data_IF_154853436794
#
_entry.id   IF_154853436794
#
_cell.length_a   1.000
_cell.length_b   1.000
_cell.length_c   1.000
_cell.angle_alpha   90.00
_cell.angle_beta   90.00
_cell.angle_gamma   90.00
#
_symmetry.space_group_name_H-M   'P 1'
#
loop_
_entity.id
_entity.type
_entity.pdbx_description
1 polymer ?
#
# COMPACT_ATOMS: atom_id res chain seq x y z
N UNK A 1 34.13 45.48 25.65
CA UNK A 1 33.76 46.08 24.80
C UNK A 1 32.85 44.92 24.05
N UNK A 2 33.25 43.81 23.68
CA UNK A 2 32.70 42.93 23.36
C UNK A 2 31.07 42.67 23.63
N UNK A 3 31.00 42.05 24.89
CA UNK A 3 29.88 42.18 25.49
C UNK A 3 29.31 43.08 25.48
N UNK A 4 29.40 44.62 25.06
CA UNK A 4 28.61 45.92 25.53
C UNK A 4 27.68 45.87 23.91
N UNK A 5 28.91 45.28 23.11
CA UNK A 5 28.40 45.42 21.32
C UNK A 5 27.14 43.69 21.02
N UNK A 6 27.96 42.89 21.80
CA UNK A 6 26.62 41.36 21.82
C UNK A 6 25.39 41.79 22.80
N UNK A 7 25.65 42.71 23.79
CA UNK A 7 23.97 42.99 24.42
C UNK A 7 23.33 43.90 23.15
N UNK A 8 24.08 45.05 22.35
CA UNK A 8 23.29 45.90 21.74
C UNK A 8 22.68 45.14 20.68
N UNK A 9 23.05 43.85 20.53
CA UNK A 9 22.17 43.16 19.34
C UNK A 9 20.67 42.71 19.59
N UNK A 10 20.18 42.28 20.82
CA UNK A 10 19.26 41.57 21.56
C UNK A 10 18.20 42.45 22.42
N UNK A 11 18.31 43.59 22.39
CA UNK A 11 17.38 44.36 23.62
C UNK A 11 16.56 45.47 22.42
N UNK A 12 15.57 45.94 23.07
CA UNK A 12 14.66 46.73 22.77
C UNK A 12 15.03 47.90 22.21
N UNK A 13 14.33 49.24 22.04
CA UNK A 13 14.99 50.46 21.63
C UNK A 13 15.32 51.43 22.42
N UNK A 14 14.84 51.04 24.27
CA UNK A 14 15.01 52.20 24.97
C UNK A 14 16.62 51.38 25.70
N UNK A 15 16.84 49.88 25.74
CA UNK A 15 18.03 49.37 26.07
C UNK A 15 19.04 49.43 25.48
N UNK A 16 19.16 50.23 24.13
CA UNK A 16 20.45 50.57 22.70
C UNK A 16 20.20 51.45 23.14
N UNK A 17 19.55 53.09 23.36
CA UNK A 17 20.09 54.00 24.14
C UNK A 17 20.88 54.23 24.35
N UNK A 18 20.94 53.74 25.69
CA UNK A 18 21.92 53.44 27.02
C UNK A 18 23.34 52.91 26.77
N UNK A 19 22.76 51.50 26.18
CA UNK A 19 24.60 51.01 25.52
C UNK A 19 25.35 52.02 24.60
N UNK A 20 24.23 52.37 24.00
CA UNK A 20 24.86 53.91 23.21
C UNK A 20 25.74 54.71 23.54
N UNK A 21 25.26 55.42 24.71
CA UNK A 21 25.79 55.85 25.63
C UNK A 21 26.94 55.59 26.29
N UNK A 22 27.09 54.48 26.71
CA UNK A 22 28.22 53.98 27.24
C UNK A 22 29.56 53.39 26.46
N UNK A 23 28.64 53.33 25.38
CA UNK A 23 29.97 53.43 23.91
C UNK A 23 30.74 54.28 23.42
N UNK A 24 30.34 55.71 23.70
CA UNK A 24 30.25 57.05 23.06
C UNK A 24 31.30 57.20 24.11
N UNK A 25 30.81 57.01 25.31
CA UNK A 25 31.90 57.42 26.63
C UNK A 25 32.89 57.07 26.88
N UNK A 26 33.31 55.68 26.20
CA UNK A 26 34.63 55.32 25.49
C UNK A 26 35.66 56.18 25.08
N UNK A 27 34.60 57.14 24.07
CA UNK A 27 35.66 57.53 23.26
C UNK A 27 36.75 56.71 21.83
N UNK A 28 37.47 57.17 21.89
CA UNK A 28 38.25 56.45 20.81
C UNK A 28 38.74 54.99 20.52
N UNK A 29 38.94 54.87 22.13
CA UNK A 29 39.57 53.63 22.33
C UNK A 29 37.94 52.28 22.12
N UNK A 30 36.71 52.91 21.71
CA UNK A 30 36.40 52.10 20.84
C UNK A 30 35.60 52.12 19.62
N UNK A 31 36.46 52.77 18.89
CA UNK A 31 36.40 52.68 17.68
C UNK A 31 36.89 51.76 16.88
N UNK A 32 37.77 50.71 16.87
CA UNK A 32 38.34 49.65 16.32
C UNK A 32 37.83 48.81 16.59
N UNK A 33 37.33 48.18 18.63
CA UNK A 33 36.18 47.24 17.79
C UNK A 33 34.94 47.60 17.34
N UNK A 34 33.98 48.84 17.15
CA UNK A 34 33.45 48.76 16.71
C UNK A 34 32.71 48.82 15.36
N UNK A 35 34.23 49.44 14.55
CA UNK A 35 34.79 49.08 13.17
C UNK A 35 34.30 47.64 12.74
N UNK A 36 35.25 46.86 13.81
CA UNK A 36 35.11 45.00 13.65
C UNK A 36 33.65 44.79 13.80
N UNK A 37 32.71 45.23 14.73
CA UNK A 37 31.71 44.26 14.89
C UNK A 37 30.41 45.37 13.47
N UNK A 38 30.80 46.53 13.05
CA UNK A 38 30.09 46.97 11.83
C UNK A 38 30.59 46.32 10.66
N UNK A 39 31.65 45.67 10.38
CA UNK A 39 32.57 45.01 9.37
C UNK A 39 31.72 43.48 9.18
N UNK A 40 31.67 42.47 10.29
CA UNK A 40 30.65 41.52 10.71
C UNK A 40 29.50 41.59 10.23
N UNK A 41 28.60 42.84 10.87
CA UNK A 41 27.44 43.27 10.72
C UNK A 41 27.33 43.09 9.32
N UNK A 42 28.01 44.00 8.32
CA UNK A 42 28.16 44.12 7.10
C UNK A 42 28.00 42.69 5.73
N UNK A 43 28.96 41.69 6.83
CA UNK A 43 29.19 40.46 5.93
C UNK A 43 27.91 39.93 6.30
N UNK A 44 26.91 39.60 7.37
CA UNK A 44 26.05 39.41 8.09
C UNK A 44 25.17 39.31 7.12
N UNK A 45 24.61 40.91 6.95
CA UNK A 45 23.78 41.92 5.61
C UNK A 45 23.75 41.33 4.63
N UNK A 46 25.44 41.74 4.03
CA UNK A 46 25.43 41.26 2.48
C UNK A 46 24.93 39.35 2.46
N UNK A 47 25.46 39.10 3.34
CA UNK A 47 24.81 37.46 3.02
C UNK A 47 23.64 37.45 3.26
N UNK A 48 22.64 37.62 3.98
CA UNK A 48 21.13 37.90 4.29
C UNK A 48 20.15 38.71 3.30
N UNK A 49 21.24 39.87 2.27
CA UNK A 49 21.05 40.25 1.02
C UNK A 49 21.05 39.54 -0.29
N UNK A 50 22.06 38.85 -0.08
CA UNK A 50 22.01 37.85 -1.16
C UNK A 50 21.29 36.80 -0.98
N UNK A 51 21.03 36.03 0.15
CA UNK A 51 20.02 35.21 0.33
C UNK A 51 18.52 35.84 0.18
N UNK A 52 18.40 36.83 0.70
CA UNK A 52 17.08 37.84 0.16
C UNK A 52 17.22 37.99 -1.19
N UNK A 53 17.76 37.99 -2.00
CA UNK A 53 17.72 38.13 -3.72
C UNK A 53 17.99 36.41 -4.15
N UNK A 54 18.17 35.76 -3.87
CA UNK A 54 18.11 34.50 -3.89
C UNK A 54 16.90 33.71 -3.50
N UNK A 55 15.77 35.05 -2.84
CA UNK A 55 14.27 34.41 -2.31
C UNK A 55 13.66 35.46 -2.98
N UNK A 56 13.89 36.57 -3.53
CA UNK A 56 12.88 37.70 -4.34
C UNK A 56 13.41 38.20 -5.95
N UNK A 57 14.66 37.48 -6.16
CA UNK A 57 14.83 38.04 -7.89
C UNK A 57 13.64 37.72 -9.26
N UNK A 58 13.69 38.15 -9.93
CA UNK A 58 12.74 38.26 -11.02
C UNK A 58 12.77 37.47 -11.98
N UNK A 59 12.63 36.29 -11.80
CA UNK A 59 11.46 34.68 -11.82
C UNK A 59 10.08 35.69 -11.83
N UNK A 60 10.28 35.57 -10.50
CA UNK A 60 8.54 36.32 -9.66
C UNK A 60 7.58 36.40 -10.81
N UNK A 61 7.93 37.70 -11.53
CA UNK A 61 7.18 38.44 -12.77
C UNK A 61 7.09 38.60 -14.13
N UNK A 62 6.85 37.43 -15.09
CA UNK A 62 7.11 37.24 -16.20
C UNK A 62 5.74 35.93 -16.93
N UNK A 63 4.37 36.23 -16.89
CA UNK A 63 3.65 34.82 -17.51
C UNK A 63 4.21 34.23 -18.82
N UNK A 64 3.42 33.15 -18.60
CA UNK A 64 2.58 32.29 -19.98
C UNK A 64 3.88 32.06 -20.79
N UNK A 65 4.13 31.41 -21.30
CA UNK A 65 3.52 29.96 -22.48
C UNK A 65 4.31 28.94 -22.57
N UNK A 66 2.94 27.98 -23.19
CA UNK A 66 4.03 26.29 -23.19
C UNK A 66 4.90 25.88 -23.72
N UNK A 67 5.45 25.04 -23.30
CA UNK A 67 6.47 23.95 -24.47
C UNK A 67 7.62 23.21 -23.42
N UNK A 68 7.33 22.11 -23.38
CA UNK A 68 8.33 20.98 -23.37
C UNK A 68 10.00 21.08 -22.45
N UNK A 69 10.08 19.85 -21.77
CA UNK A 69 11.15 19.86 -20.89
C UNK A 69 12.18 20.45 -20.12
N UNK A 70 11.57 20.33 -18.56
CA UNK A 70 12.01 20.92 -17.90
C UNK A 70 11.37 20.67 -16.31
N UNK A 71 12.58 20.37 -15.64
CA UNK A 71 12.23 20.41 -14.15
C UNK A 71 11.55 20.70 -13.49
N UNK A 72 10.66 20.23 -12.33
CA UNK A 72 10.24 20.43 -11.36
C UNK A 72 10.71 21.63 -10.91
N UNK A 73 9.75 22.37 -10.00
CA UNK A 73 10.63 23.22 -8.92
C UNK A 73 11.12 23.51 -7.58
N UNK A 74 12.68 23.51 -7.41
CA UNK A 74 13.48 22.77 -6.38
C UNK A 74 12.53 22.85 -5.12
N UNK A 75 11.89 24.13 -4.68
CA UNK A 75 11.02 23.74 -2.91
C UNK A 75 9.99 22.62 -3.31
N UNK A 76 9.26 21.88 -4.54
CA UNK A 76 8.69 20.93 -4.53
C UNK A 76 9.73 19.65 -4.21
N UNK A 77 10.84 19.24 -4.69
CA UNK A 77 12.18 18.85 -4.34
C UNK A 77 12.63 18.54 -3.49
N UNK A 78 12.53 19.85 -2.51
CA UNK A 78 13.03 19.14 -1.04
C UNK A 78 11.88 18.84 -0.13
N UNK A 79 10.65 19.21 -0.30
CA UNK A 79 9.55 18.74 0.02
C UNK A 79 8.96 16.98 -0.61
N UNK A 80 9.65 16.87 -1.73
CA UNK A 80 9.58 15.64 -1.70
C UNK A 80 10.60 14.95 -1.74
N UNK A 81 11.75 15.11 -1.65
CA UNK A 81 13.16 14.29 -0.47
C UNK A 81 12.48 14.32 0.91
N UNK A 82 12.26 14.88 1.90
CA UNK A 82 11.77 14.18 3.19
C UNK A 82 10.62 13.82 2.97
N UNK A 83 9.45 13.39 2.17
CA UNK A 83 8.65 12.23 2.03
C UNK A 83 9.11 11.05 1.52
N UNK A 84 10.40 11.29 0.51
CA UNK A 84 10.79 10.03 -0.12
C UNK A 84 11.73 9.04 1.30
N UNK A 85 12.39 9.78 1.97
CA UNK A 85 13.22 9.75 3.03
C UNK A 85 11.79 8.59 4.04
N UNK A 86 10.96 9.18 4.41
CA UNK A 86 10.29 8.72 5.17
C UNK A 86 9.74 7.53 4.35
N UNK A 87 9.44 7.34 3.19
CA UNK A 87 8.92 6.16 2.42
C UNK A 87 9.86 5.34 2.34
N UNK A 88 10.94 6.01 1.60
CA UNK A 88 12.38 4.61 1.91
C UNK A 88 12.84 3.70 2.97
N UNK A 89 12.90 4.80 4.30
CA UNK A 89 12.42 3.73 5.84
C UNK A 89 11.40 2.87 6.04
N UNK A 90 10.22 3.34 5.72
CA UNK A 90 9.36 2.12 5.65
C UNK A 90 9.22 1.24 4.55
N UNK A 91 9.38 1.33 3.29
CA UNK A 91 9.93 0.38 2.29
C UNK A 91 11.35 -0.37 3.03
N UNK A 92 11.98 0.17 3.71
CA UNK A 92 13.27 -0.79 4.03
C UNK A 92 13.06 -1.66 5.22
N UNK A 93 11.66 -1.71 6.10
CA UNK A 93 10.77 -1.89 6.96
C UNK A 93 11.28 -1.34 8.56
N UNK A 94 12.27 -0.48 8.42
CA UNK A 94 12.43 0.72 9.60
C UNK A 94 11.22 1.51 9.68
N UNK A 95 10.14 0.94 10.33
CA UNK A 95 8.29 1.27 10.40
C UNK A 95 8.65 2.59 11.38
N UNK A 96 9.49 2.49 12.36
CA UNK A 96 9.59 3.30 13.68
C UNK A 96 10.15 4.53 13.01
N UNK A 97 11.48 4.42 12.41
CA UNK A 97 12.31 5.32 12.06
C UNK A 97 11.04 6.68 11.12
N UNK A 98 10.52 5.22 9.98
CA UNK A 98 9.51 6.35 9.39
C UNK A 98 8.18 7.45 9.81
N UNK A 99 8.36 6.52 10.82
CA UNK A 99 6.99 7.31 11.94
C UNK A 99 7.51 8.45 12.54
N UNK A 100 8.94 8.36 12.85
CA UNK A 100 9.21 9.29 13.55
C UNK A 100 9.55 10.71 12.45
N UNK A 101 9.92 10.04 11.57
CA UNK A 101 10.30 11.01 10.37
C UNK A 101 9.45 12.05 9.89
N UNK A 102 7.98 11.28 9.63
CA UNK A 102 6.81 11.45 9.27
C UNK A 102 6.11 12.75 10.31
N UNK A 103 6.50 12.37 11.85
CA UNK A 103 5.82 13.15 13.00
C UNK A 103 6.61 14.17 12.70
N UNK A 104 7.96 14.19 12.82
CA UNK A 104 8.87 15.20 12.68
C UNK A 104 8.65 16.76 11.80
N UNK A 105 8.28 15.99 10.69
CA UNK A 105 8.02 16.89 9.10
C UNK A 105 6.53 17.44 9.65
N UNK A 106 5.77 16.82 9.76
CA UNK A 106 4.23 17.00 10.13
C UNK A 106 4.15 18.47 11.29
N UNK A 107 5.48 17.91 12.17
CA UNK A 107 5.73 19.33 13.31
C UNK A 107 6.12 20.59 13.02
N UNK A 108 7.23 20.07 11.85
CA UNK A 108 8.22 21.61 11.56
C UNK A 108 7.20 22.47 10.28
N UNK A 109 6.45 21.78 9.87
CA UNK A 109 5.62 22.47 8.25
C UNK A 109 4.05 21.76 8.64
N UNK A 110 3.22 22.04 9.21
CA UNK A 110 1.98 22.05 9.43
C UNK A 110 1.67 22.35 7.85
N UNK A 111 1.73 23.13 7.10
CA UNK A 111 0.83 23.20 6.05
C UNK A 111 1.54 22.48 4.83
N UNK A 112 2.57 21.48 4.67
CA UNK A 112 2.92 20.95 3.39
C UNK A 112 1.96 20.63 2.71
N UNK A 113 2.48 20.49 1.03
CA UNK A 113 1.67 20.26 0.34
C UNK A 113 1.38 18.29 0.26
N UNK A 114 2.58 18.21 0.71
CA UNK A 114 2.20 16.73 0.69
C UNK A 114 1.67 15.82 2.07
N UNK A 115 0.97 16.35 3.31
CA UNK A 115 0.16 16.32 3.89
C UNK A 115 -0.67 15.28 4.12
N UNK A 116 -1.51 15.04 2.95
CA UNK A 116 -2.16 13.96 2.73
C UNK A 116 -1.44 12.54 2.26
N UNK A 117 -0.04 12.88 1.70
CA UNK A 117 0.70 11.66 1.07
C UNK A 117 1.31 11.12 2.83
N UNK A 118 1.88 12.18 3.34
CA UNK A 118 2.31 11.77 4.68
C UNK A 118 1.62 11.53 5.78
N UNK A 119 0.11 11.88 5.60
CA UNK A 119 -0.75 10.98 6.84
C UNK A 119 -1.40 9.67 6.23
N UNK A 120 -1.62 9.27 5.28
CA UNK A 120 -1.66 8.10 4.48
C UNK A 120 -0.31 7.22 5.06
N UNK A 121 1.05 7.46 4.81
CA UNK A 121 2.11 6.78 5.44
C UNK A 121 1.89 6.65 6.54
N UNK A 122 2.03 7.88 7.52
CA UNK A 122 1.29 7.88 8.76
C UNK A 122 0.76 6.55 9.59
N UNK A 123 -0.50 6.77 8.74
CA UNK A 123 -1.61 5.34 9.37
C UNK A 123 -0.72 4.31 9.03
N UNK A 124 -0.72 3.53 7.72
CA UNK A 124 0.34 2.93 7.26
C UNK A 124 1.79 2.60 8.13
N UNK A 125 1.76 3.07 8.65
CA UNK A 125 3.25 2.82 9.54
C UNK A 125 2.40 1.88 10.67
N UNK A 126 1.46 2.91 11.30
CA UNK A 126 0.91 2.38 12.86
C UNK A 126 0.10 1.40 12.24
N UNK A 127 -0.32 1.25 11.33
CA UNK A 127 -0.85 0.09 11.09
C UNK A 127 0.21 -1.73 11.07
N UNK A 128 1.17 -1.32 10.63
CA UNK A 128 2.27 -2.26 10.49
C UNK A 128 2.44 -2.17 11.88
N UNK A 129 3.14 -1.34 12.83
CA UNK A 129 3.45 -1.71 14.18
C UNK A 129 2.25 -2.61 15.14
N UNK A 130 1.11 -1.87 14.79
CA UNK A 130 0.15 -2.68 15.51
C UNK A 130 0.10 -4.11 14.95
N UNK A 131 0.20 -4.46 13.72
CA UNK A 131 0.16 -6.01 13.44
C UNK A 131 1.37 -6.21 14.20
N UNK A 132 2.06 -5.90 13.89
CA UNK A 132 3.82 -6.62 14.29
C UNK A 132 4.01 -6.53 15.92
N UNK A 133 3.81 -6.01 16.66
CA UNK A 133 3.88 -6.08 17.96
C UNK A 133 2.55 -5.53 19.30
N UNK A 134 1.34 -5.80 18.49
CA UNK A 134 0.01 -6.04 19.26
C UNK A 134 -0.94 -7.24 19.39
N UNK A 135 -1.51 -6.94 17.88
CA UNK A 135 -2.31 -7.82 17.55
C UNK A 135 -2.20 -8.12 16.19
N UNK A 136 -1.91 -9.44 15.43
CA UNK A 136 -2.10 -9.93 14.42
C UNK A 136 -3.26 -10.36 14.26
N UNK A 137 -4.28 -9.69 13.06
CA UNK A 137 -5.19 -10.28 12.51
C UNK A 137 -5.11 -10.85 10.61
N UNK A 138 -5.79 -11.71 10.91
CA UNK A 138 -6.08 -12.81 9.82
C UNK A 138 -6.88 -13.24 9.37
N UNK A 139 -7.69 -12.89 7.69
CA UNK A 139 -8.67 -13.83 7.42
C UNK A 139 -8.41 -14.78 6.93
N UNK A 140 -9.05 -16.01 7.05
CA UNK A 140 -8.83 -17.28 7.38
C UNK A 140 -10.20 -18.26 6.07
N UNK A 141 -9.77 -18.73 4.96
CA UNK A 141 -10.85 -19.16 4.76
C UNK A 141 -10.51 -20.86 4.80
N UNK A 142 -11.93 -21.08 4.88
CA UNK A 142 -11.98 -22.71 5.13
C UNK A 142 -11.21 -23.66 4.15
N UNK A 143 -11.72 -23.27 2.44
CA UNK A 143 -10.90 -23.86 1.44
C UNK A 143 -10.77 -22.59 0.55
N UNK A 144 -9.71 -22.93 -0.58
CA UNK A 144 -9.09 -21.83 -1.38
C UNK A 144 -9.86 -22.10 -2.83
N UNK A 145 -10.91 -23.22 -2.96
CA UNK A 145 -11.23 -23.37 -4.21
C UNK A 145 -12.57 -24.06 -3.94
N UNK A 146 -13.76 -23.32 -3.89
CA UNK A 146 -14.93 -23.99 -3.71
C UNK A 146 -15.84 -24.63 -5.00
N UNK A 147 -16.91 -25.52 -4.57
CA UNK A 147 -17.70 -25.65 -5.54
C UNK A 147 -18.90 -25.27 -5.25
N UNK A 148 -20.39 -25.33 -5.89
CA UNK A 148 -21.13 -24.26 -6.08
C UNK A 148 -22.37 -25.59 -4.89
N UNK A 149 -21.52 -26.59 -4.40
CA UNK A 149 -22.42 -27.17 -3.18
C UNK A 149 -21.92 -26.53 -1.89
N UNK A 150 -20.34 -26.37 -1.83
CA UNK A 150 -19.96 -25.20 -0.49
C UNK A 150 -20.33 -24.56 -0.53
N UNK A 151 -20.49 -23.89 0.87
CA UNK A 151 -20.71 -22.25 1.27
C UNK A 151 -19.31 -21.96 1.81
N UNK A 152 -18.94 -20.57 1.27
CA UNK A 152 -17.87 -19.48 1.57
C UNK A 152 -18.18 -19.72 3.13
N UNK A 153 -16.53 -19.91 3.88
CA UNK A 153 -16.72 -19.88 5.14
C UNK A 153 -15.62 -19.62 5.33
N UNK A 154 -15.39 -18.01 5.92
CA UNK A 154 -14.38 -17.52 6.43
C UNK A 154 -14.25 -17.12 8.37
N UNK A 155 -13.43 -17.02 8.67
CA UNK A 155 -13.24 -16.61 10.00
C UNK A 155 -11.95 -15.89 10.35
N UNK A 156 -11.78 -14.53 10.65
CA UNK A 156 -11.05 -13.63 11.56
C UNK A 156 -10.23 -14.43 12.77
N UNK A 157 -8.71 -14.55 12.56
CA UNK A 157 -8.27 -15.13 13.79
C UNK A 157 -7.54 -13.65 13.94
N UNK A 158 -7.53 -13.53 15.05
CA UNK A 158 -6.60 -12.47 16.65
C UNK A 158 -5.89 -13.39 16.95
N UNK A 159 -4.35 -13.17 16.88
CA UNK A 159 -3.58 -13.16 17.79
C UNK A 159 -3.04 -12.26 18.89
N UNK A 160 -2.68 -12.44 20.05
CA UNK A 160 -1.95 -11.38 20.86
C UNK A 160 -0.34 -11.81 21.10
N UNK A 161 -0.07 -10.92 20.03
CA UNK A 161 1.68 -10.79 19.51
C UNK A 161 2.65 -10.31 20.52
N UNK A 162 1.63 -9.59 21.51
CA UNK A 162 2.57 -8.76 22.67
C UNK A 162 2.53 -9.18 23.72
N UNK A 163 3.78 -9.14 24.86
CA UNK A 163 4.19 -9.72 26.04
C UNK A 163 3.09 -9.04 26.79
N UNK A 164 1.80 -8.62 26.78
CA UNK A 164 0.97 -7.99 27.38
C UNK A 164 -0.45 -8.71 27.22
N UNK A 165 -1.64 -8.38 28.37
CA UNK A 165 -2.83 -8.48 27.61
C UNK A 165 -3.34 -7.62 26.98
N UNK A 166 -3.72 -8.19 25.76
CA UNK A 166 -4.60 -7.42 25.18
C UNK A 166 -6.03 -7.06 25.14
N UNK A 167 -6.76 -6.51 25.39
CA UNK A 167 -8.37 -6.10 25.80
C UNK A 167 -9.10 -5.17 24.02
N UNK A 168 -10.29 -5.75 23.60
CA UNK A 168 -10.54 -5.88 22.34
C UNK A 168 -11.87 -5.20 22.84
N UNK A 169 -12.42 -3.94 22.74
CA UNK A 169 -13.69 -3.74 23.19
C UNK A 169 -14.62 -3.22 21.76
N UNK A 170 -15.67 -3.99 21.62
CA UNK A 170 -16.59 -3.68 20.42
C UNK A 170 -17.28 -2.39 20.46
N UNK A 171 -17.78 -2.03 19.26
CA UNK A 171 -18.79 -1.02 19.43
C UNK A 171 -19.92 -1.20 19.68
N UNK A 172 -20.88 -0.69 19.59
CA UNK A 172 -22.48 -1.07 19.45
C UNK A 172 -22.84 -2.41 18.66
N UNK A 173 -23.79 -2.96 18.91
CA UNK A 173 -24.18 -4.20 18.79
C UNK A 173 -22.90 -5.64 18.53
N UNK A 174 -22.06 -5.21 19.43
CA UNK A 174 -21.08 -6.28 19.10
C UNK A 174 -20.20 -5.63 18.15
N UNK A 175 -19.80 -4.85 17.25
CA UNK A 175 -19.56 -4.81 15.74
C UNK A 175 -17.95 -4.45 16.40
N UNK A 176 -16.98 -5.41 15.93
CA UNK A 176 -15.45 -5.21 16.03
C UNK A 176 -14.91 -5.03 14.63
N UNK A 177 -15.53 -4.83 13.75
CA UNK A 177 -15.03 -4.16 12.25
C UNK A 177 -16.15 -4.44 11.32
N UNK A 178 -15.37 -4.59 9.97
CA UNK A 178 -15.78 -5.02 8.69
C UNK A 178 -15.38 -5.54 8.21
N UNK A 179 -15.83 -6.36 7.01
CA UNK A 179 -15.31 -7.10 6.26
C UNK A 179 -16.23 -6.94 4.79
N UNK A 180 -15.33 -6.63 3.56
CA UNK A 180 -15.45 -6.61 2.54
C UNK A 180 -15.57 -7.91 1.73
N UNK A 181 -16.49 -8.19 0.86
CA UNK A 181 -16.36 -9.18 -0.11
C UNK A 181 -17.01 -8.48 -1.69
N UNK A 182 -15.71 -8.67 -2.13
CA UNK A 182 -15.69 -8.70 -3.72
C UNK A 182 -15.56 -10.05 -4.47
N UNK A 183 -17.22 -10.03 -5.05
CA UNK A 183 -17.48 -11.39 -5.73
C UNK A 183 -17.51 -10.89 -7.39
N UNK A 184 -16.98 -11.74 -8.35
CA UNK A 184 -16.54 -11.90 -9.42
C UNK A 184 -16.63 -12.44 -10.23
N UNK A 185 -17.69 -12.80 -11.17
CA UNK A 185 -17.85 -13.72 -12.24
C UNK A 185 -16.83 -13.56 -13.50
N UNK A 186 -15.98 -14.65 -13.95
CA UNK A 186 -15.03 -14.47 -14.62
C UNK A 186 -15.69 -15.07 -15.98
N UNK A 187 -15.43 -14.89 -17.10
CA UNK A 187 -15.39 -15.78 -18.33
C UNK A 187 -13.91 -16.26 -19.48
N UNK A 188 -14.48 -17.35 -19.98
CA UNK A 188 -12.65 -17.26 -20.52
C UNK A 188 -12.86 -16.29 -21.98
N UNK A 189 -13.72 -15.96 -22.44
CA UNK A 189 -13.99 -14.68 -23.41
C UNK A 189 -13.66 -13.41 -22.60
N UNK A 190 -13.16 -13.18 -21.10
CA UNK A 190 -12.41 -11.43 -20.91
C UNK A 190 -13.87 -11.42 -20.28
N UNK A 191 -14.80 -11.21 -20.04
CA UNK A 191 -16.65 -10.76 -19.76
C UNK A 191 -16.08 -11.29 -18.48
N UNK A 192 -16.67 -10.10 -17.47
CA UNK A 192 -16.57 -10.07 -16.03
C UNK A 192 -17.67 -9.50 -15.41
N UNK A 193 -18.35 -9.90 -14.54
CA UNK A 193 -19.72 -9.13 -13.40
C UNK A 193 -18.74 -9.30 -12.20
N UNK A 194 -19.19 -7.82 -12.10
CA UNK A 194 -18.42 -7.75 -10.15
C UNK A 194 -19.72 -7.25 -8.95
N UNK A 195 -19.79 -7.85 -7.75
CA UNK A 195 -20.64 -7.19 -6.93
C UNK A 195 -19.27 -6.92 -5.26
N UNK A 196 -19.95 -6.28 -4.89
CA UNK A 196 -19.56 -5.48 -3.81
C UNK A 196 -20.20 -5.95 -2.81
N UNK A 197 -20.04 -6.39 -1.07
CA UNK A 197 -20.77 -6.74 -0.25
C UNK A 197 -19.88 -6.02 0.83
N UNK A 198 -20.34 -6.15 1.97
CA UNK A 198 -19.99 -5.48 3.08
C UNK A 198 -20.86 -6.29 4.19
N UNK A 199 -20.16 -6.85 5.22
CA UNK A 199 -20.29 -7.30 6.49
C UNK A 199 -20.02 -7.35 7.74
N UNK A 200 -20.17 -6.82 9.19
CA UNK A 200 -19.79 -6.67 9.78
C UNK A 200 -19.14 -7.45 10.99
N UNK A 201 -17.86 -7.88 11.05
CA UNK A 201 -17.08 -8.88 11.51
C UNK A 201 -17.97 -8.95 13.33
N UNK A 202 -18.50 -9.56 14.39
CA UNK A 202 -19.23 -9.56 15.17
C UNK A 202 -18.05 -9.88 16.23
N UNK A 203 -18.01 -9.59 17.56
CA UNK A 203 -17.07 -10.15 18.76
C UNK A 203 -18.97 -11.28 19.50
N UNK A 204 -18.23 -11.91 20.34
CA UNK A 204 -19.01 -12.78 20.95
C UNK A 204 -19.74 -11.84 21.74
N UNK A 205 -18.70 -11.81 22.46
CA UNK A 205 -19.27 -10.96 24.00
C UNK A 205 -18.45 -9.32 23.32
N UNK A 206 -18.79 -7.97 24.39
CA UNK A 206 -18.90 -6.59 24.43
C UNK A 206 -17.30 -6.58 24.07
N UNK A 207 -16.56 -7.28 24.94
CA UNK A 207 -15.15 -7.17 24.94
C UNK A 207 -14.61 -8.68 25.09
N UNK A 208 -13.42 -8.26 24.04
CA UNK A 208 -12.63 -10.02 23.63
C UNK A 208 -11.13 -9.72 24.32
N UNK A 209 -10.88 -10.63 25.75
CA UNK A 209 -9.51 -10.19 26.38
C UNK A 209 -8.62 -11.64 25.41
N UNK A 210 -7.20 -11.24 25.65
CA UNK A 210 -6.18 -11.92 25.05
C UNK A 210 -5.29 -11.93 25.76
N UNK A 211 -4.84 -12.98 26.37
CA UNK A 211 -3.45 -13.09 27.04
C UNK A 211 -2.41 -13.03 26.40
N UNK A 212 -1.51 -13.30 26.59
CA UNK A 212 -0.08 -13.09 25.49
C UNK A 212 0.25 -14.47 24.79
N UNK A 213 0.40 -14.63 23.58
CA UNK A 213 0.39 -15.37 22.78
C UNK A 213 -0.80 -16.49 22.34
N UNK A 214 -2.02 -15.76 22.88
CA UNK A 214 -3.23 -16.51 22.76
C UNK A 214 -4.09 -16.14 21.33
N UNK A 215 -4.87 -16.74 20.88
CA UNK A 215 -5.34 -16.64 19.70
C UNK A 215 -6.78 -16.75 19.61
N UNK A 216 -7.82 -16.43 19.07
CA UNK A 216 -9.11 -16.74 18.90
C UNK A 216 -9.45 -16.37 17.31
N UNK A 217 -10.66 -17.01 17.07
CA UNK A 217 -11.23 -16.84 15.71
C UNK A 217 -12.36 -16.78 15.79
N UNK A 218 -13.00 -15.87 15.26
CA UNK A 218 -14.54 -15.17 15.18
C UNK A 218 -15.06 -15.86 13.63
N UNK A 219 -15.91 -16.21 13.46
CA UNK A 219 -16.99 -16.46 12.42
C UNK A 219 -17.52 -15.10 11.56
N UNK A 220 -17.28 -15.47 10.44
CA UNK A 220 -18.10 -13.92 9.20
C UNK A 220 -19.08 -15.11 8.71
N UNK A 221 -19.98 -14.50 8.72
CA UNK A 221 -21.34 -14.54 7.74
C UNK A 221 -21.18 -13.57 6.34
N UNK A 222 -20.90 -14.49 5.58
CA UNK A 222 -20.61 -14.26 3.80
C UNK A 222 -21.29 -14.43 3.32
N UNK A 223 -22.28 -13.97 2.22
CA UNK A 223 -23.02 -14.60 1.05
C UNK A 223 -22.16 -15.47 0.49
N UNK A 224 -23.11 -16.31 -0.37
CA UNK A 224 -22.71 -17.36 -1.70
C UNK A 224 -22.47 -17.29 -2.71
N UNK A 225 -23.31 -16.34 -3.25
CA UNK A 225 -23.49 -16.08 -4.44
C UNK A 225 -23.12 -17.35 -5.97
N UNK A 226 -22.11 -17.89 -5.46
CA UNK A 226 -21.24 -18.89 -6.25
C UNK A 226 -21.92 -20.19 -6.33
N UNK A 227 -23.39 -20.36 -5.39
CA UNK A 227 -23.79 -21.03 -5.70
C UNK A 227 -25.04 -21.73 -6.46
N UNK A 228 -24.94 -20.09 -7.64
CA UNK A 228 -25.87 -20.21 -8.45
C UNK A 228 -24.86 -20.08 -9.86
N UNK A 229 -23.70 -20.21 -9.74
CA UNK A 229 -22.93 -19.67 -10.51
C UNK A 229 -23.05 -20.59 -11.88
N UNK A 230 -23.39 -19.93 -13.06
CA UNK A 230 -23.80 -20.62 -14.29
C UNK A 230 -22.27 -21.59 -14.45
N UNK A 231 -22.95 -22.52 -15.49
CA UNK A 231 -21.98 -23.63 -16.26
C UNK A 231 -20.62 -22.43 -17.03
N UNK A 232 -19.57 -22.87 -16.96
CA UNK A 232 -18.54 -22.44 -17.45
C UNK A 232 -17.75 -20.80 -17.07
N UNK A 233 -18.45 -20.50 -16.32
CA UNK A 233 -17.92 -19.10 -15.68
C UNK A 233 -16.83 -19.98 -14.38
N UNK A 234 -16.01 -19.18 -13.95
CA UNK A 234 -14.86 -18.76 -12.47
C UNK A 234 -15.55 -18.03 -11.82
N UNK A 235 -16.44 -17.97 -10.40
CA UNK A 235 -16.30 -17.03 -9.55
C UNK A 235 -14.83 -16.65 -8.78
N UNK A 236 -14.48 -15.60 -8.40
CA UNK A 236 -13.64 -14.86 -7.68
C UNK A 236 -14.07 -14.02 -6.81
N UNK A 237 -13.42 -14.76 -5.21
CA UNK A 237 -14.10 -13.54 -4.37
C UNK A 237 -12.81 -13.31 -4.08
N UNK A 238 -12.40 -12.11 -3.65
CA UNK A 238 -11.62 -10.62 -3.32
C UNK A 238 -12.09 -10.78 -1.82
N UNK A 239 -11.76 -10.99 -0.41
CA UNK A 239 -11.80 -11.06 0.99
C UNK A 239 -10.76 -10.02 1.68
N UNK A 240 -11.57 -9.06 2.25
CA UNK A 240 -10.52 -8.07 2.97
C UNK A 240 -11.35 -7.56 4.41
N UNK A 241 -10.69 -7.84 5.50
CA UNK A 241 -10.96 -7.40 6.95
C UNK A 241 -10.59 -6.35 7.58
N UNK A 242 -11.01 -5.33 8.25
CA UNK A 242 -10.28 -4.49 9.04
C UNK A 242 -11.03 -4.37 10.57
N UNK A 243 -10.58 -4.54 11.57
CA UNK A 243 -10.74 -4.47 12.94
C UNK A 243 -11.12 -3.11 13.31
N UNK A 244 -11.94 -2.61 13.61
CA UNK A 244 -12.47 -0.98 14.10
C UNK A 244 -13.54 -1.37 15.29
N UNK A 245 -12.38 -2.04 16.08
CA UNK A 245 -12.94 -2.21 17.85
C UNK A 245 -13.30 -0.37 18.06
N UNK A 246 -14.03 -0.30 19.02
CA UNK A 246 -14.04 1.34 20.07
C UNK A 246 -12.72 1.55 20.83
N UNK A 247 -12.63 0.68 21.81
CA UNK A 247 -11.51 0.79 22.18
C UNK A 247 -10.45 -0.93 22.01
N UNK A 248 -8.71 -0.38 21.74
CA UNK A 248 -8.04 -1.34 21.74
C UNK A 248 -7.06 -0.77 23.39
N UNK A 249 -6.68 -1.98 23.91
CA UNK A 249 -6.06 -1.55 25.44
C UNK A 249 -4.66 -2.64 25.02
N UNK A 250 -3.72 -2.10 25.39
CA UNK A 250 -2.41 -3.52 26.12
C UNK A 250 -1.89 -3.20 27.75
N UNK A 251 -1.84 -3.55 27.85
CA UNK A 251 -1.47 -3.75 29.71
C UNK A 251 -2.10 -2.72 30.36
N UNK A 252 -3.22 -2.23 29.69
CA UNK A 252 -4.43 -1.22 30.21
C UNK A 252 -3.65 0.37 29.41
N UNK A 253 -3.42 0.26 28.41
CA UNK A 253 -2.82 1.32 27.57
C UNK A 253 -3.52 1.16 26.56
N UNK A 254 -4.53 2.41 26.03
CA UNK A 254 -5.47 2.73 24.98
C UNK A 254 -4.26 2.98 23.71
N UNK A 255 -4.54 2.11 22.84
CA UNK A 255 -4.28 2.44 21.23
C UNK A 255 -5.34 2.56 20.34
N UNK A 256 -5.43 4.09 19.80
CA UNK A 256 -5.93 4.19 18.58
C UNK A 256 -5.50 3.76 17.57
N UNK A 257 -5.78 2.43 17.18
CA UNK A 257 -5.15 2.15 16.04
C UNK A 257 -6.22 1.25 15.56
N UNK A 258 -6.16 0.72 13.82
CA UNK A 258 -7.31 -0.33 13.36
C UNK A 258 -6.04 -0.72 12.66
N UNK A 259 -6.56 -2.53 12.64
CA UNK A 259 -5.63 -3.99 12.62
C UNK A 259 -6.22 -4.48 11.37
N UNK A 260 -5.16 -4.11 10.25
CA UNK A 260 -6.11 -4.66 9.05
C UNK A 260 -5.79 -5.93 8.92
N UNK A 261 -6.96 -6.73 9.13
CA UNK A 261 -7.02 -8.25 9.46
C UNK A 261 -6.79 -8.48 7.12
N UNK A 262 -5.78 -9.35 7.00
CA UNK A 262 -4.90 -9.48 5.94
C UNK A 262 -6.15 -10.17 4.56
N UNK A 263 -5.97 -9.89 3.53
CA UNK A 263 -6.51 -10.40 2.42
C UNK A 263 -6.71 -11.81 2.20
N UNK A 264 -7.57 -12.22 1.69
CA UNK A 264 -7.80 -13.86 0.84
C UNK A 264 -8.24 -14.14 -0.36
N UNK A 265 -7.70 -14.64 -1.57
CA UNK A 265 -8.72 -14.96 -2.25
C UNK A 265 -9.11 -16.24 -2.17
N UNK A 266 -10.40 -16.40 -2.97
CA UNK A 266 -11.14 -17.96 -3.08
C UNK A 266 -11.77 -17.94 -4.19
N UNK A 267 -11.27 -18.95 -5.10
CA UNK A 267 -12.08 -19.34 -6.39
C UNK A 267 -13.30 -20.51 -6.26
N UNK A 268 -14.01 -20.13 -6.88
CA UNK A 268 -15.16 -20.90 -7.50
C UNK A 268 -15.32 -21.43 -8.60
N UNK A 269 -15.36 -23.02 -8.47
CA UNK A 269 -15.38 -23.79 -10.08
C UNK A 269 -16.60 -24.37 -10.11
N UNK A 270 -17.06 -24.38 -11.61
CA UNK A 270 -18.62 -25.63 -11.47
C UNK A 270 -17.90 -26.82 -11.03
N UNK A 271 -19.15 -27.26 -10.60
CA UNK A 271 -19.21 -29.61 -10.02
C UNK A 271 -18.33 -30.16 -11.28
N UNK A 272 -18.44 -29.98 -12.65
CA UNK A 272 -17.80 -30.24 -13.32
C UNK A 272 -16.51 -30.31 -13.57
N UNK A 273 -16.02 -29.15 -13.18
CA UNK A 273 -14.33 -28.80 -13.08
C UNK A 273 -13.68 -29.25 -12.01
N UNK A 274 -13.95 -30.08 -11.30
CA UNK A 274 -13.62 -30.18 -9.79
C UNK A 274 -12.08 -31.19 -10.19
N UNK A 275 -12.08 -32.12 -11.24
CA UNK A 275 -10.96 -32.23 -11.68
C UNK A 275 -9.92 -31.86 -11.71
N UNK A 276 -10.23 -30.69 -12.52
CA UNK A 276 -9.05 -29.64 -12.86
C UNK A 276 -8.64 -28.97 -11.41
N UNK A 277 -9.01 -29.09 -10.33
CA UNK A 277 -8.37 -28.46 -9.02
C UNK A 277 -7.63 -29.67 -8.80
N UNK A 278 -7.42 -30.85 -8.48
CA UNK A 278 -6.64 -31.84 -8.44
C UNK A 278 -5.22 -31.21 -8.85
N UNK A 279 -5.28 -31.40 -9.93
CA UNK A 279 -3.73 -31.09 -10.91
C UNK A 279 -3.98 -29.97 -12.00
N UNK A 280 -3.89 -28.63 -11.46
CA UNK A 280 -4.38 -27.71 -12.48
C UNK A 280 -3.53 -27.20 -13.34
N UNK A 281 -1.74 -27.95 -13.35
CA UNK A 281 -0.75 -27.67 -13.88
C UNK A 281 -0.86 -28.72 -15.41
N UNK A 282 -1.16 -29.88 -14.79
CA UNK A 282 -1.09 -31.10 -15.93
C UNK A 282 -2.71 -30.72 -16.60
N UNK A 283 -3.80 -30.75 -15.61
CA UNK A 283 -4.77 -30.04 -16.76
C UNK A 283 -4.48 -29.02 -17.25
N UNK A 284 -4.19 -28.04 -17.37
CA UNK A 284 -3.90 -26.79 -17.97
C UNK A 284 -2.97 -27.14 -19.36
N UNK A 285 -2.41 -28.43 -19.33
CA UNK A 285 -1.38 -28.28 -20.43
C UNK A 285 -2.06 -29.58 -20.60
N UNK A 286 -2.53 -30.63 -20.53
CA UNK A 286 -3.96 -31.30 -21.46
C UNK A 286 -4.70 -30.47 -22.53
N UNK A 287 -5.25 -29.42 -21.63
CA UNK A 287 -6.09 -28.49 -22.26
C UNK A 287 -6.04 -27.91 -23.26
N UNK A 288 -4.30 -26.94 -23.46
CA UNK A 288 -3.99 -26.55 -23.92
C UNK A 288 -3.83 -27.11 -25.64
N UNK A 289 -3.45 -28.45 -25.08
CA UNK A 289 -2.72 -29.40 -26.10
C UNK A 289 -4.03 -29.82 -27.44
N UNK A 290 -5.23 -29.93 -26.24
CA UNK A 290 -6.49 -30.48 -27.00
C UNK A 290 -6.89 -29.55 -27.97
N UNK A 291 -7.08 -28.09 -27.18
CA UNK A 291 -7.76 -26.86 -27.81
C UNK A 291 -6.92 -26.49 -28.94
N UNK A 292 -5.83 -27.10 -29.18
CA UNK A 292 -4.56 -26.73 -30.38
C UNK A 292 -4.59 -27.59 -31.42
N UNK A 293 -5.41 -28.88 -31.09
CA UNK A 293 -5.47 -29.66 -32.18
C UNK A 293 -6.71 -30.58 -32.86
N UNK A 294 -7.92 -29.61 -32.08
CA UNK A 294 -8.98 -30.17 -32.32
C UNK A 294 -9.80 -28.85 -33.52
N UNK A 295 -11.04 -29.36 -33.94
CA UNK A 295 -12.05 -28.68 -34.88
C UNK A 295 -12.57 -27.05 -33.84
N UNK A 296 -13.32 -26.21 -34.61
CA UNK A 296 -13.47 -24.96 -33.62
C UNK A 296 -14.43 -25.75 -32.93
N UNK A 297 -15.39 -26.26 -33.16
CA UNK A 297 -16.55 -26.79 -32.16
C UNK A 297 -15.96 -27.45 -31.05
N UNK A 298 -14.67 -28.51 -30.88
CA UNK A 298 -14.00 -28.56 -30.09
C UNK A 298 -13.05 -28.17 -29.20
N UNK A 299 -12.59 -26.86 -29.91
CA UNK A 299 -11.83 -26.15 -29.32
C UNK A 299 -12.10 -25.63 -28.10
N UNK A 300 -13.47 -25.25 -27.84
CA UNK A 300 -14.30 -24.64 -26.87
C UNK A 300 -13.97 -24.65 -25.81
N UNK A 301 -14.38 -25.84 -25.36
CA UNK A 301 -14.48 -26.23 -24.14
C UNK A 301 -13.01 -26.71 -23.65
N UNK A 302 -11.96 -27.39 -24.21
CA UNK A 302 -10.30 -27.25 -23.97
C UNK A 302 -10.10 -25.78 -23.68
N UNK A 303 -10.38 -24.64 -24.78
CA UNK A 303 -9.71 -23.36 -23.68
C UNK A 303 -10.36 -23.30 -22.66
N UNK A 304 -11.73 -23.72 -22.67
CA UNK A 304 -12.19 -22.60 -20.93
C UNK A 304 -11.83 -23.52 -19.93
N UNK A 305 -11.31 -25.11 -20.36
CA UNK A 305 -10.65 -25.65 -19.05
C UNK A 305 -9.23 -25.24 -18.74
N UNK A 306 -8.65 -25.19 -20.05
CA UNK A 306 -7.55 -24.22 -19.70
C UNK A 306 -7.65 -23.19 -19.10
N UNK A 307 -8.52 -21.99 -19.36
CA UNK A 307 -9.02 -20.73 -18.55
C UNK A 307 -8.93 -21.06 -17.09
N UNK A 308 -9.65 -21.97 -17.03
CA UNK A 308 -10.17 -22.41 -15.01
C UNK A 308 -9.02 -23.03 -14.30
N UNK A 309 -8.06 -24.12 -15.48
CA UNK A 309 -7.38 -24.34 -14.39
C UNK A 309 -5.88 -23.64 -14.24
N UNK A 310 -6.01 -22.83 -14.96
CA UNK A 310 -4.83 -21.43 -15.09
C UNK A 310 -5.14 -20.33 -13.64
N UNK A 311 -6.26 -20.59 -13.53
CA UNK A 311 -6.76 -19.54 -12.49
C UNK A 311 -6.86 -20.11 -11.29
N UNK A 312 -6.66 -21.69 -11.00
CA UNK A 312 -6.58 -22.58 -10.15
C UNK A 312 -5.48 -22.12 -9.69
N UNK A 313 -4.45 -23.14 -10.67
CA UNK A 313 -2.80 -22.49 -10.22
C UNK A 313 -1.92 -21.46 -9.83
N UNK A 314 -2.86 -20.16 -10.23
CA UNK A 314 -2.60 -19.03 -9.51
C UNK A 314 -2.87 -18.89 -8.62
N UNK A 315 -3.48 -19.66 -7.67
CA UNK A 315 -3.63 -19.16 -5.96
C UNK A 315 -2.69 -19.91 -5.66
N UNK A 316 -1.47 -21.38 -6.07
CA UNK A 316 -0.75 -21.79 -5.45
C UNK A 316 0.23 -21.60 -6.03
N UNK A 317 0.83 -21.41 -7.04
CA UNK A 317 1.94 -20.54 -7.78
C UNK A 317 1.32 -19.57 -9.11
N UNK A 318 1.31 -18.63 -8.94
CA UNK A 318 1.39 -17.14 -9.56
C UNK A 318 2.26 -17.57 -10.75
N UNK A 319 3.60 -17.42 -10.38
CA UNK A 319 4.82 -17.42 -11.42
C UNK A 319 4.65 -18.38 -12.27
N UNK A 320 4.43 -19.73 -11.75
CA UNK A 320 4.04 -20.67 -12.90
C UNK A 320 2.74 -20.49 -14.04
N UNK A 321 2.03 -20.27 -13.02
CA UNK A 321 0.41 -20.00 -13.92
C UNK A 321 0.56 -19.03 -15.30
N UNK A 322 1.46 -17.97 -14.73
CA UNK A 322 1.72 -16.52 -15.74
C UNK A 322 2.64 -17.35 -16.97
N UNK A 323 3.34 -17.88 -16.41
CA UNK A 323 5.05 -18.94 -17.27
C UNK A 323 4.00 -19.58 -18.12
N UNK A 324 3.31 -20.38 -17.98
CA UNK A 324 2.09 -21.59 -18.80
C UNK A 324 1.41 -20.33 -19.96
N UNK A 325 0.62 -19.68 -19.05
CA UNK A 325 -0.14 -18.84 -19.89
C UNK A 325 0.83 -18.48 -21.77
N UNK A 326 1.74 -17.46 -20.72
CA UNK A 326 2.62 -17.04 -21.77
C UNK A 326 3.16 -17.70 -22.90
N UNK A 327 3.92 -18.94 -22.52
CA UNK A 327 4.08 -19.93 -23.32
C UNK A 327 2.90 -20.73 -24.25
N UNK A 328 1.94 -20.94 -23.65
CA UNK A 328 0.90 -21.57 -24.51
C UNK A 328 0.16 -20.24 -25.78
N UNK A 329 0.50 -18.77 -25.05
CA UNK A 329 -0.19 -18.04 -25.83
C UNK A 329 0.50 -17.56 -27.23
N UNK A 330 1.97 -18.41 -27.29
CA UNK A 330 2.85 -18.11 -28.27
C UNK A 330 2.01 -18.54 -29.54
N UNK A 331 1.59 -19.84 -29.31
CA UNK A 331 0.53 -20.87 -30.17
C UNK A 331 -0.73 -20.27 -30.60
N UNK A 332 -1.08 -20.25 -29.32
CA UNK A 332 -2.72 -20.11 -29.56
C UNK A 332 -3.21 -19.15 -30.58
N UNK A 333 -4.48 -19.81 -30.94
CA UNK A 333 -5.71 -19.16 -31.81
C UNK A 333 -6.86 -19.28 -31.60
N UNK A 334 -7.32 -18.41 -32.08
CA UNK A 334 -9.16 -18.32 -31.80
C UNK A 334 -9.41 -17.84 -30.76
N UNK A 335 -10.45 -19.07 -29.79
CA UNK A 335 -10.92 -19.32 -28.57
C UNK A 335 -10.01 -19.77 -27.45
N UNK A 336 -8.95 -19.98 -27.95
CA UNK A 336 -7.92 -20.59 -27.24
C UNK A 336 -6.64 -19.13 -26.61
N UNK A 337 -7.05 -18.65 -27.49
CA UNK A 337 -6.20 -17.04 -27.44
C UNK A 337 -7.12 -16.43 -26.38
N UNK A 338 -7.74 -16.20 -27.03
CA UNK A 338 -9.07 -14.92 -26.03
C UNK A 338 -8.83 -15.52 -24.57
N UNK A 339 -8.62 -16.73 -24.56
CA UNK A 339 -8.92 -17.62 -22.97
C UNK A 339 -7.58 -17.39 -22.08
N UNK A 340 -6.86 -17.80 -22.86
CA UNK A 340 -5.35 -17.44 -22.46
C UNK A 340 -4.79 -15.74 -22.46
N UNK A 341 -5.32 -15.22 -22.94
CA UNK A 341 -5.45 -13.85 -22.55
C UNK A 341 -6.54 -13.26 -21.46
N UNK A 342 -7.52 -13.91 -21.39
CA UNK A 342 -8.21 -13.72 -20.10
C UNK A 342 -7.45 -13.94 -18.94
N UNK A 343 -6.93 -15.16 -18.98
CA UNK A 343 -6.17 -15.68 -17.63
C UNK A 343 -5.06 -14.93 -17.41
N UNK A 344 -4.23 -14.26 -18.01
CA UNK A 344 -3.20 -13.39 -18.15
C UNK A 344 -3.81 -12.43 -17.22
N UNK A 345 -4.64 -11.66 -18.14
CA UNK A 345 -5.60 -10.49 -16.76
C UNK A 345 -5.99 -10.85 -16.03
N UNK A 346 -6.24 -12.08 -15.75
CA UNK A 346 -7.10 -12.01 -14.27
C UNK A 346 -6.12 -12.67 -13.17
N UNK A 347 -4.91 -13.14 -13.95
CA UNK A 347 -3.40 -13.72 -12.28
C UNK A 347 -2.87 -12.48 -12.50
N UNK A 348 -2.56 -11.05 -13.37
CA UNK A 348 -1.56 -10.33 -13.01
C UNK A 348 -2.29 -9.26 -12.46
N UNK A 349 -3.72 -9.26 -12.94
CA UNK A 349 -4.51 -7.77 -12.05
C UNK A 349 -4.39 -6.52 -13.38
N UNK A 350 -4.43 -6.76 -14.10
CA UNK A 350 -3.91 -5.96 -15.33
C UNK A 350 -4.87 -5.57 -16.29
N UNK A 351 -5.04 -4.27 -17.30
CA UNK A 351 -6.44 -4.32 -18.00
C UNK A 351 -6.72 -5.20 -18.80
N UNK A 352 -7.75 -5.56 -19.18
CA UNK A 352 -7.94 -6.87 -19.78
C UNK A 352 -8.37 -6.67 -21.62
N UNK A 353 -7.86 -5.60 -22.03
CA UNK A 353 -8.09 -4.74 -23.18
C UNK A 353 -6.76 -5.11 -24.06
N UNK A 354 -5.85 -5.87 -23.38
CA UNK A 354 -4.29 -6.50 -24.21
C UNK A 354 -4.59 -7.68 -25.42
N UNK A 355 -4.24 -7.14 -26.27
CA UNK A 355 -4.45 -7.86 -27.26
C UNK A 355 -2.89 -9.18 -27.07
N UNK A 356 -3.08 -10.53 -27.97
CA UNK A 356 -2.04 -11.42 -27.86
C UNK A 356 -0.79 -10.87 -27.55
N UNK A 357 -0.50 -9.83 -28.58
CA UNK A 357 0.92 -9.44 -29.14
C UNK A 357 1.28 -8.89 -27.87
N UNK A 358 0.42 -7.82 -27.37
CA UNK A 358 0.85 -6.71 -26.54
C UNK A 358 1.39 -7.69 -24.99
N UNK A 359 0.24 -8.72 -24.68
CA UNK A 359 0.66 -9.54 -23.53
C UNK A 359 2.16 -10.65 -23.53
N UNK A 360 2.33 -10.89 -24.98
CA UNK A 360 4.11 -11.42 -25.24
C UNK A 360 4.98 -10.23 -25.19
N UNK A 361 4.80 -9.03 -25.84
CA UNK A 361 5.43 -7.66 -25.17
C UNK A 361 5.45 -7.56 -24.24
N UNK A 362 4.57 -7.77 -23.07
CA UNK A 362 4.85 -7.87 -22.10
C UNK A 362 5.30 -8.34 -20.56
N UNK A 363 5.37 -9.76 -21.23
CA UNK A 363 6.37 -10.86 -20.92
C UNK A 363 7.59 -10.71 -20.74
N UNK A 364 7.66 -10.46 -22.35
CA UNK A 364 9.26 -10.09 -22.39
C UNK A 364 10.21 -9.55 -21.50
N UNK A 365 9.24 -7.84 -21.48
CA UNK A 365 9.47 -7.01 -20.85
C UNK A 365 9.72 -7.14 -19.26
N UNK A 366 8.71 -8.19 -18.60
CA UNK A 366 8.92 -8.85 -17.24
C UNK A 366 10.17 -9.91 -17.08
N UNK A 367 10.51 -10.26 -17.95
CA UNK A 367 11.61 -11.24 -17.69
C UNK A 367 13.06 -10.54 -17.82
N UNK A 368 12.84 -9.32 -18.62
CA UNK A 368 14.63 -8.67 -18.91
C UNK A 368 14.71 -8.04 -17.42
N UNK A 369 13.50 -7.54 -16.46
CA UNK A 369 14.15 -6.69 -15.39
C UNK A 369 14.28 -7.61 -14.45
N UNK A 370 15.57 -6.74 -13.89
CA UNK A 370 16.27 -7.89 -13.02
C UNK A 370 15.29 -7.83 -11.61
N UNK A 371 15.32 -9.78 -11.23
CA UNK A 371 14.34 -9.78 -10.00
C UNK A 371 15.06 -9.56 -8.77
N UNK A 372 14.33 -8.41 -8.15
CA UNK A 372 14.83 -7.99 -6.56
C UNK A 372 15.36 -9.83 -5.78
N UNK A 373 16.21 -10.17 -5.38
CA UNK A 373 15.98 -10.87 -4.82
C UNK A 373 15.13 -11.17 -3.71
N UNK A 374 14.14 -11.44 -3.30
CA UNK A 374 13.38 -11.35 -1.90
C UNK A 374 14.05 -11.83 -0.77
N UNK A 375 13.99 -11.49 0.24
CA UNK A 375 14.41 -12.12 1.52
C UNK A 375 14.51 -13.47 1.32
N UNK A 376 15.46 -14.36 1.33
CA UNK A 376 15.56 -15.63 1.48
C UNK A 376 14.89 -16.35 2.69
N UNK A 377 13.37 -16.80 2.60
CA UNK A 377 12.73 -17.39 4.02
C UNK A 377 11.64 -17.37 4.10
N UNK A 378 10.72 -17.51 3.39
CA UNK A 378 9.06 -18.28 3.23
C UNK A 378 9.25 -19.24 2.44
N UNK A 379 9.16 -20.48 2.61
CA UNK A 379 8.76 -21.83 1.91
C UNK A 379 7.90 -22.26 3.12
#
# INVERSE_FOLDING_TARGET
MERLLAELRSRDRAGRERLLGEILARGSEARGPVERALAEERVLVDALEDLLERLGGPQARGGRRAGEDGALPEAADWTRAKYRLALERYLAEDTYGALQAIDAILALEPRTPLRPRLIRLRRACRERLARESVLSARLVCGEEVLTPERALRARVRLENVSGEEVRIVAAEDRRLGLVTLDYEELAPSGARTRTRVQRWLRAPEEELVLGPGQARSLPVELPSPHRRLPRGLVGRYHLAARLRARSLEVGGVPLQLFVPAGGATVLAVGTGDAGLVRNPRTAFLEAVAKASSGTLAERREPARQAFVAALVLSLADEEEALRLLASALEGARGSLSEALCAGLARVVGEPLNFSREEWLIWWKGRESRPRRRGPAGER
#
